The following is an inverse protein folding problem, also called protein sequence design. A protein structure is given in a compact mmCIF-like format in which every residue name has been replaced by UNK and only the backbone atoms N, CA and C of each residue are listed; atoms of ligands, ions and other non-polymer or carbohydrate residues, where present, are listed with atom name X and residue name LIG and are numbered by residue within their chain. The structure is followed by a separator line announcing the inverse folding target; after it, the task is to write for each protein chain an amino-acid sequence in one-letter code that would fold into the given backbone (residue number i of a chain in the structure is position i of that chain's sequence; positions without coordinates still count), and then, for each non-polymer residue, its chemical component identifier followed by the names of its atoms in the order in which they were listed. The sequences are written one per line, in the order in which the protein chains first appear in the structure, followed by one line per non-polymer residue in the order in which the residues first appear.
data_IF_053364109514
#
_entry.id   IF_053364109514
#
_cell.length_a   1.000
_cell.length_b   1.000
_cell.length_c   1.000
_cell.angle_alpha   90.00
_cell.angle_beta   90.00
_cell.angle_gamma   90.00
#
_symmetry.space_group_name_H-M   'P 1'
#
loop_
_entity.id
_entity.type
_entity.pdbx_description
1 polymer ?
#
# COMPACT_ATOMS: atom_id res chain seq x y z
N UNK A 1 -33.56 -2.75 -36.11
CA UNK A 1 -33.75 -3.69 -35.57
C UNK A 1 -32.22 -3.86 -34.54
N UNK A 2 -32.05 -3.11 -33.73
CA UNK A 2 -30.47 -3.32 -32.98
C UNK A 2 -30.21 -4.74 -32.70
N UNK A 3 -29.44 -5.28 -32.79
CA UNK A 3 -28.37 -6.28 -32.16
C UNK A 3 -28.23 -6.22 -31.05
N UNK A 4 -28.28 -6.97 -29.60
CA UNK A 4 -27.39 -6.66 -28.99
C UNK A 4 -26.32 -7.70 -28.78
N UNK A 5 -25.26 -6.52 -29.37
CA UNK A 5 -24.10 -7.70 -29.19
C UNK A 5 -23.33 -7.49 -27.72
N UNK A 6 -23.63 -8.50 -26.70
CA UNK A 6 -23.33 -8.75 -25.68
C UNK A 6 -21.82 -8.21 -25.52
N UNK A 7 -21.56 -7.00 -25.19
CA UNK A 7 -20.22 -5.91 -24.73
C UNK A 7 -19.87 -7.29 -23.39
N UNK A 8 -19.10 -8.54 -23.66
CA UNK A 8 -18.26 -8.86 -22.75
C UNK A 8 -17.28 -8.42 -22.66
N UNK A 9 -16.59 -7.32 -21.94
CA UNK A 9 -15.45 -7.29 -20.91
C UNK A 9 -14.90 -8.63 -20.76
N UNK A 10 -13.82 -8.88 -21.95
CA UNK A 10 -12.76 -10.04 -20.89
C UNK A 10 -12.42 -9.33 -19.31
N UNK A 11 -13.13 -9.72 -18.69
CA UNK A 11 -12.35 -9.56 -17.39
C UNK A 11 -10.78 -9.47 -17.56
N UNK A 12 -9.59 -8.33 -17.50
CA UNK A 12 -8.77 -8.05 -17.72
C UNK A 12 -8.49 -9.58 -16.37
N UNK A 13 -8.12 -10.69 -17.06
CA UNK A 13 -6.98 -11.19 -15.88
C UNK A 13 -5.62 -10.62 -15.96
N UNK A 14 -5.43 -10.12 -14.61
CA UNK A 14 -4.14 -9.49 -14.79
C UNK A 14 -3.26 -10.39 -14.65
N UNK A 15 -2.26 -10.44 -16.39
CA UNK A 15 -1.26 -11.83 -16.24
C UNK A 15 -0.32 -11.67 -14.87
N UNK A 16 -0.35 -12.48 -14.13
CA UNK A 16 0.89 -12.97 -13.58
C UNK A 16 2.62 -12.80 -14.01
N UNK A 17 2.93 -11.79 -14.94
CA UNK A 17 3.83 -11.50 -15.74
C UNK A 17 5.55 -11.37 -14.76
N UNK A 18 5.61 -10.75 -13.60
CA UNK A 18 6.42 -10.23 -12.55
C UNK A 18 6.54 -11.15 -12.21
N UNK A 19 7.86 -11.53 -11.87
CA UNK A 19 8.78 -12.74 -11.49
C UNK A 19 10.00 -11.71 -9.64
N UNK A 20 9.60 -12.88 -8.78
CA UNK A 20 10.57 -12.84 -7.21
C UNK A 20 10.86 -13.77 -7.12
N UNK A 21 12.84 -13.07 -7.54
CA UNK A 21 13.81 -14.13 -7.20
C UNK A 21 14.12 -14.11 -5.32
N UNK A 22 13.80 -15.46 -4.67
CA UNK A 22 14.32 -15.25 -3.25
C UNK A 22 15.55 -16.08 -3.01
N UNK A 23 16.67 -15.74 -2.61
CA UNK A 23 17.81 -16.89 -1.99
C UNK A 23 17.17 -16.84 -0.41
N UNK A 24 17.08 -18.81 -0.51
CA UNK A 24 16.80 -19.13 0.85
C UNK A 24 18.22 -19.67 1.08
N UNK A 25 18.15 -20.70 2.73
CA UNK A 25 18.46 -21.70 3.23
C UNK A 25 18.11 -23.15 2.43
N UNK A 26 18.71 -24.01 2.70
CA UNK A 26 17.63 -25.62 2.58
C UNK A 26 16.30 -25.78 3.91
N UNK A 27 16.87 -25.53 4.50
CA UNK A 27 15.64 -25.60 5.76
C UNK A 27 14.57 -24.57 5.47
N UNK A 28 14.75 -23.36 4.70
CA UNK A 28 13.88 -22.28 4.86
C UNK A 28 12.85 -22.77 3.33
N UNK A 29 13.44 -23.27 2.47
CA UNK A 29 12.33 -23.91 1.62
C UNK A 29 12.12 -25.00 1.69
N UNK A 30 12.49 -25.97 2.56
CA UNK A 30 11.29 -27.49 2.75
C UNK A 30 10.78 -27.05 3.52
N UNK A 31 10.79 -26.54 4.72
CA UNK A 31 9.58 -25.57 5.68
C UNK A 31 8.59 -24.80 4.93
N UNK A 32 8.83 -24.38 4.09
CA UNK A 32 7.75 -23.67 2.86
C UNK A 32 7.23 -24.51 2.03
N UNK A 33 7.55 -25.66 1.20
CA UNK A 33 7.43 -26.12 0.73
C UNK A 33 6.30 -27.43 1.59
N UNK A 34 7.12 -27.95 2.71
CA UNK A 34 5.90 -28.60 3.72
C UNK A 34 4.68 -27.74 3.67
N UNK A 35 5.16 -26.99 4.13
CA UNK A 35 4.09 -26.03 4.79
C UNK A 35 2.61 -26.07 3.43
N UNK A 36 2.94 -25.28 1.87
CA UNK A 36 2.09 -25.93 1.01
C UNK A 36 1.40 -26.48 0.91
N UNK A 37 2.05 -27.82 1.30
CA UNK A 37 1.71 -29.42 0.71
C UNK A 37 0.78 -29.40 1.73
N UNK A 38 0.81 -29.18 2.94
CA UNK A 38 -0.10 -29.53 4.26
C UNK A 38 -1.33 -28.75 3.68
N UNK A 39 -1.06 -27.40 3.37
CA UNK A 39 -2.19 -26.35 3.10
C UNK A 39 -3.04 -26.81 1.25
N UNK A 40 -2.24 -27.46 0.52
CA UNK A 40 -2.63 -28.25 -0.68
C UNK A 40 -2.53 -27.35 -1.74
N UNK A 41 -1.83 -26.20 -1.51
CA UNK A 41 -1.38 -25.33 -2.36
C UNK A 41 -0.09 -25.84 -2.97
N UNK A 42 -0.06 -24.67 -4.46
CA UNK A 42 1.79 -24.84 -4.69
C UNK A 42 2.42 -23.77 -3.86
N UNK A 43 3.73 -23.52 -4.33
CA UNK A 43 4.67 -22.87 -3.30
C UNK A 43 4.30 -21.34 -2.92
N UNK A 44 4.07 -20.86 -4.82
CA UNK A 44 4.03 -19.65 -4.93
C UNK A 44 2.25 -19.47 -4.39
N UNK A 45 1.22 -20.25 -4.22
CA UNK A 45 -0.70 -19.84 -4.08
C UNK A 45 0.12 -19.93 -2.21
N UNK A 46 0.84 -19.95 -2.02
CA UNK A 46 1.16 -20.06 -0.76
C UNK A 46 1.52 -19.19 0.12
N UNK A 47 2.89 -18.65 -0.92
CA UNK A 47 3.79 -17.77 -0.21
C UNK A 47 3.57 -16.54 -0.75
N UNK A 48 2.96 -15.97 -1.49
CA UNK A 48 2.72 -15.24 -2.15
C UNK A 48 1.35 -13.99 -1.74
N UNK A 49 0.43 -14.84 -0.59
CA UNK A 49 -0.68 -14.26 -0.26
C UNK A 49 -0.13 -13.37 0.66
N UNK A 50 0.41 -14.26 1.82
CA UNK A 50 1.47 -14.18 3.22
C UNK A 50 2.86 -12.88 2.86
N UNK A 51 3.00 -12.93 1.71
CA UNK A 51 4.29 -11.61 1.63
C UNK A 51 3.54 -10.72 1.05
N UNK A 52 2.01 -10.60 0.14
CA UNK A 52 1.56 -9.21 0.20
C UNK A 52 0.58 -8.92 1.35
N UNK A 53 -0.01 -9.51 2.38
CA UNK A 53 -0.75 -9.10 3.61
C UNK A 53 0.41 -8.42 4.53
N UNK A 54 1.65 -9.12 4.50
CA UNK A 54 2.94 -8.66 5.18
C UNK A 54 3.70 -6.93 4.63
N UNK A 55 3.65 -7.06 3.56
CA UNK A 55 3.93 -5.94 2.51
C UNK A 55 2.81 -4.67 2.80
N UNK A 56 2.01 -5.00 2.74
CA UNK A 56 0.58 -3.90 3.15
C UNK A 56 0.73 -3.33 4.57
N UNK A 57 0.92 -4.28 5.24
CA UNK A 57 0.95 -3.76 6.75
C UNK A 57 1.98 -3.12 6.95
N UNK A 58 3.68 -3.22 6.52
CA UNK A 58 4.74 -2.20 6.54
C UNK A 58 3.95 -1.16 6.11
N UNK A 59 3.87 -0.79 4.54
CA UNK A 59 3.47 0.06 3.82
C UNK A 59 2.50 0.43 4.67
N UNK A 60 1.31 0.33 5.31
CA UNK A 60 0.37 0.89 6.49
C UNK A 60 0.91 1.46 6.92
N UNK A 61 1.80 0.87 8.27
CA UNK A 61 2.72 1.61 9.44
C UNK A 61 3.43 2.30 9.32
N UNK A 62 4.20 2.51 8.08
CA UNK A 62 4.75 3.97 7.61
C UNK A 62 4.23 4.95 7.63
N UNK A 63 3.03 4.78 6.86
CA UNK A 63 2.38 5.96 6.04
C UNK A 63 0.99 6.64 7.27
N UNK A 64 0.70 5.85 8.18
CA UNK A 64 0.16 5.91 9.02
C UNK A 64 0.45 6.42 10.44
N UNK A 65 0.43 7.85 10.58
CA UNK A 65 0.60 9.15 11.55
C UNK A 65 -1.22 7.98 12.74
N UNK A 66 0.09 7.36 13.93
CA UNK A 66 -1.20 6.63 15.02
C UNK A 66 -1.15 7.66 15.82
N UNK A 67 -2.15 8.36 16.29
CA UNK A 67 -2.00 9.42 17.59
C UNK A 67 -3.36 8.68 18.27
N UNK A 68 -3.02 9.00 19.75
CA UNK A 68 -3.92 8.72 20.63
C UNK A 68 -5.58 9.62 20.82
N UNK A 69 -6.40 8.99 21.09
CA UNK A 69 -7.75 9.43 20.81
C UNK A 69 -7.49 11.60 21.59
N UNK A 70 -6.70 10.90 22.42
CA UNK A 70 -6.60 12.32 23.19
C UNK A 70 -5.79 13.39 22.00
N UNK A 71 -4.69 12.90 21.53
CA UNK A 71 -4.04 13.77 20.43
C UNK A 71 -5.02 14.00 19.28
N UNK A 72 -5.29 12.80 18.76
CA UNK A 72 -6.25 13.51 17.77
C UNK A 72 -7.59 14.35 18.36
N UNK A 73 -8.35 14.71 18.98
CA UNK A 73 -9.25 15.74 19.27
C UNK A 73 -8.73 16.65 19.61
N UNK A 74 -7.09 16.82 20.49
CA UNK A 74 -6.25 17.54 20.31
C UNK A 74 -6.29 18.59 18.90
N UNK A 75 -5.85 18.03 18.18
CA UNK A 75 -5.18 18.26 16.58
C UNK A 75 -6.64 18.85 16.10
N UNK A 76 -8.07 17.86 16.40
CA UNK A 76 -8.95 18.54 15.88
C UNK A 76 -9.63 20.09 16.36
N UNK A 77 -9.55 20.24 17.72
CA UNK A 77 -9.19 21.22 18.08
C UNK A 77 -8.42 22.58 17.59
N UNK A 78 -7.32 22.45 17.42
CA UNK A 78 -6.58 23.54 17.16
C UNK A 78 -7.15 23.35 15.26
N UNK A 79 -7.46 22.07 14.72
CA UNK A 79 -7.82 22.50 13.19
C UNK A 79 -9.41 23.39 12.94
N UNK A 80 -10.02 23.61 14.20
CA UNK A 80 -11.25 23.77 14.04
C UNK A 80 -11.23 25.97 14.12
N UNK A 81 -10.07 25.98 15.05
CA UNK A 81 -9.60 27.47 14.77
C UNK A 81 -9.41 28.31 13.87
N UNK A 82 -10.20 29.40 13.31
CA UNK A 82 -9.88 30.17 12.42
C UNK A 82 -7.99 30.33 12.01
N UNK A 83 -7.93 30.06 10.78
CA UNK A 83 -5.89 29.72 10.21
C UNK A 83 -6.15 31.50 11.02
N UNK A 84 -4.50 31.25 11.23
CA UNK A 84 -3.56 32.28 12.06
C UNK A 84 -2.62 32.85 10.85
N UNK A 85 -2.53 34.00 10.11
CA UNK A 85 -1.29 34.41 9.32
C UNK A 85 0.36 34.18 10.19
N UNK A 86 1.04 33.44 9.61
CA UNK A 86 1.96 33.30 10.00
C UNK A 86 3.32 34.01 9.10
N UNK A 87 3.82 35.12 9.74
CA UNK A 87 4.69 35.94 8.46
C UNK A 87 5.93 35.25 7.99
N UNK A 88 6.43 34.23 8.98
CA UNK A 88 7.37 33.69 8.01
C UNK A 88 7.20 32.96 6.63
N UNK A 89 5.55 32.02 7.12
CA UNK A 89 5.77 30.88 5.70
C UNK A 89 4.41 32.24 4.91
N UNK A 90 4.26 33.41 4.73
CA UNK A 90 4.01 34.42 3.89
C UNK A 90 5.05 34.96 3.18
N UNK A 91 5.84 34.99 3.71
CA UNK A 91 7.57 35.27 3.14
C UNK A 91 8.28 33.98 2.83
N UNK A 92 8.20 32.52 3.18
CA UNK A 92 8.35 32.06 2.21
C UNK A 92 7.86 31.62 1.14
N UNK A 93 6.16 31.77 1.21
CA UNK A 93 5.59 31.45 -0.52
C UNK A 93 5.63 32.80 -1.54
N UNK A 94 6.61 34.26 -0.88
CA UNK A 94 6.62 35.16 -1.83
C UNK A 94 8.17 34.98 -2.55
N UNK A 95 8.88 33.91 -1.81
CA UNK A 95 10.19 33.60 -2.68
C UNK A 95 9.77 32.71 -3.66
N UNK A 96 10.84 33.01 -4.87
CA UNK A 96 10.78 31.97 -5.68
C UNK A 96 10.84 30.36 -5.93
N UNK A 97 9.99 29.36 -5.81
CA UNK A 97 10.52 28.05 -6.28
C UNK A 97 11.87 27.34 -6.17
N UNK A 98 12.13 27.04 -5.57
CA UNK A 98 13.59 25.94 -6.26
C UNK A 98 13.50 25.52 -6.56
N UNK A 99 12.47 24.32 -6.66
CA UNK A 99 11.90 23.35 -7.59
C UNK A 99 11.29 24.09 -9.06
N UNK A 100 12.05 24.34 -9.59
CA UNK A 100 11.67 24.27 -11.30
C UNK A 100 12.62 23.15 -11.91
N UNK A 101 11.69 22.34 -13.16
CA UNK A 101 11.84 21.31 -13.42
C UNK A 101 13.41 21.12 -14.02
#
# INVERSE_FOLDING_TARGET
MYGILPYIDPMATTTKSERLELRLTADQKQNIEQAAAISGRSVTEFSVPLLVEEAGEVIRQERQLRMSKQAWDSFNAILDEPAKSVAGLADLLRRPAVFSE
#
